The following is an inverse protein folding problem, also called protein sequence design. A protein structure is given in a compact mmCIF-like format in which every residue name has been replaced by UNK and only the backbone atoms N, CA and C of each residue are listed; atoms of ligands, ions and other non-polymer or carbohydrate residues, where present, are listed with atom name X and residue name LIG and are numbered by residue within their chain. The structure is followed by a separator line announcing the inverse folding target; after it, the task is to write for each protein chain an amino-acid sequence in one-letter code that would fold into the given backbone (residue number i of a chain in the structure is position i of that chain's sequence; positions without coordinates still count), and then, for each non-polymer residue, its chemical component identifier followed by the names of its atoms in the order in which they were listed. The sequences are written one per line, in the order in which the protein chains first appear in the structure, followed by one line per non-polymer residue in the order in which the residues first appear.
data_IF_577611804573
#
_entry.id   IF_577611804573
#
_cell.length_a   1.000
_cell.length_b   1.000
_cell.length_c   1.000
_cell.angle_alpha   90.00
_cell.angle_beta   90.00
_cell.angle_gamma   90.00
#
_symmetry.space_group_name_H-M   'P 1'
#
loop_
_entity.id
_entity.type
_entity.pdbx_description
1 polymer ?
#
# COMPACT_ATOMS: atom_id res chain seq x y z
N UNK A 1 -1.80 -5.75 10.94
CA UNK A 1 -0.99 -4.73 10.50
C UNK A 1 -0.77 -3.57 10.99
N UNK A 2 0.15 -2.80 10.86
CA UNK A 2 0.72 -1.68 11.61
C UNK A 2 0.07 -0.50 10.50
N UNK A 3 0.08 0.91 11.20
CA UNK A 3 -0.06 2.18 10.71
C UNK A 3 0.25 2.50 9.71
N UNK A 4 1.50 1.98 9.71
CA UNK A 4 2.02 2.73 8.07
C UNK A 4 1.76 1.87 7.16
N UNK A 5 1.36 0.71 7.69
CA UNK A 5 0.73 -0.35 6.42
C UNK A 5 -0.45 -0.37 5.63
N UNK A 6 -1.50 0.47 6.71
CA UNK A 6 -2.34 1.00 6.88
C UNK A 6 -2.68 2.34 5.73
N UNK A 7 -1.77 3.16 6.17
CA UNK A 7 -1.64 4.21 5.14
C UNK A 7 -1.08 4.27 4.01
N UNK A 8 -0.12 3.39 3.60
CA UNK A 8 0.32 2.83 2.48
C UNK A 8 -0.80 2.32 1.84
N UNK A 9 -1.73 1.35 2.29
CA UNK A 9 -2.27 0.93 1.67
C UNK A 9 -3.72 1.48 0.81
N UNK A 10 -3.81 2.96 1.98
CA UNK A 10 -5.27 3.62 1.33
C UNK A 10 -4.78 4.28 0.14
N UNK A 11 -3.22 4.86 0.01
CA UNK A 11 -3.23 5.72 -0.75
C UNK A 11 -3.01 4.51 -1.76
N UNK A 12 -2.73 3.38 -1.87
CA UNK A 12 -3.08 2.88 -3.28
C UNK A 12 -4.05 2.61 -3.64
N UNK A 13 -4.85 2.63 -2.71
CA UNK A 13 -6.61 2.23 -3.21
C UNK A 13 -6.89 4.07 -3.81
N UNK A 14 -5.85 4.89 -3.09
CA UNK A 14 -6.18 6.25 -3.96
C UNK A 14 -5.66 6.45 -5.75
N UNK A 15 -5.13 5.04 -5.75
CA UNK A 15 -4.31 5.37 -7.26
C UNK A 15 -3.13 5.75 -7.52
N UNK A 16 -2.64 6.54 -5.93
CA UNK A 16 -0.97 7.12 -6.14
C UNK A 16 -0.11 6.21 -6.45
N UNK A 17 1.18 7.16 -6.98
CA UNK A 17 2.15 6.01 -7.59
C UNK A 17 2.93 6.41 -6.71
N UNK A 18 3.91 5.07 -5.92
CA UNK A 18 4.97 5.01 -5.20
C UNK A 18 5.48 6.22 -4.15
N UNK A 19 6.19 7.31 -5.82
CA UNK A 19 6.73 8.44 -5.08
C UNK A 19 5.71 9.51 -5.07
N UNK A 20 4.09 9.29 -4.84
CA UNK A 20 3.58 10.13 -3.83
C UNK A 20 3.31 9.72 -2.68
N UNK A 21 3.16 8.42 -2.63
CA UNK A 21 3.32 7.62 -1.59
C UNK A 21 4.03 8.06 -0.66
N UNK A 22 5.59 7.82 -1.03
CA UNK A 22 6.56 7.93 -0.59
C UNK A 22 6.36 9.65 0.23
N UNK A 23 6.57 10.47 -1.05
CA UNK A 23 6.44 12.22 -0.49
C UNK A 23 5.78 12.42 0.59
N UNK A 24 3.99 11.99 0.41
CA UNK A 24 2.66 11.89 1.38
C UNK A 24 2.88 11.20 2.80
N UNK A 25 3.55 10.41 2.80
CA UNK A 25 4.31 9.95 4.39
C UNK A 25 5.67 9.98 5.21
N UNK A 26 6.34 11.07 3.96
CA UNK A 26 7.56 11.42 4.48
C UNK A 26 8.15 10.31 4.49
N UNK A 27 8.11 9.06 3.90
CA UNK A 27 9.40 8.08 3.16
C UNK A 27 9.98 7.42 2.48
N UNK A 28 10.91 7.29 2.11
CA UNK A 28 11.47 6.77 0.80
C UNK A 28 10.99 5.93 0.35
N UNK A 29 10.91 5.72 -1.17
CA UNK A 29 10.02 5.06 -2.58
C UNK A 29 10.45 3.30 -2.31
N UNK A 30 11.62 3.38 -1.70
CA UNK A 30 12.38 1.93 -1.39
C UNK A 30 12.18 1.29 -0.37
N UNK A 31 11.56 2.02 0.82
CA UNK A 31 11.01 1.75 1.76
C UNK A 31 9.30 2.12 1.85
N UNK A 32 8.32 2.33 0.82
CA UNK A 32 7.34 1.93 0.21
C UNK A 32 7.19 0.87 -0.60
N UNK A 33 8.53 0.42 -1.07
CA UNK A 33 8.03 -0.91 -2.17
C UNK A 33 8.25 -1.85 -0.61
N UNK A 34 9.04 -1.80 0.19
CA UNK A 34 9.80 -2.99 1.21
C UNK A 34 8.09 -3.10 2.17
N UNK A 35 7.02 -1.98 2.10
CA UNK A 35 6.62 -2.19 3.00
C UNK A 35 5.24 -2.44 1.83
N UNK A 36 4.90 -2.60 0.62
CA UNK A 36 4.31 -2.81 -0.04
C UNK A 36 4.14 -4.56 -0.53
N UNK A 37 5.77 -4.92 -0.43
CA UNK A 37 6.19 -6.37 -0.73
C UNK A 37 5.55 -7.21 1.09
N UNK A 38 5.79 -6.44 2.18
CA UNK A 38 5.91 -6.44 3.57
C UNK A 38 4.29 -7.23 3.20
N UNK A 39 3.28 -6.35 3.04
CA UNK A 39 1.83 -6.53 2.96
C UNK A 39 1.01 -7.68 1.98
N UNK A 40 2.10 -7.76 0.29
CA UNK A 40 1.14 -8.69 -0.45
C UNK A 40 1.67 -10.02 0.73
N UNK A 41 2.61 -10.46 1.14
CA UNK A 41 2.95 -11.49 1.75
C UNK A 41 1.51 -11.86 2.99
N UNK A 42 1.75 -10.48 3.72
CA UNK A 42 1.00 -10.81 4.72
C UNK A 42 -0.65 -11.13 4.37
N UNK A 43 -0.90 -10.70 3.51
CA UNK A 43 -2.17 -10.71 2.87
C UNK A 43 -2.15 -12.08 1.76
N UNK A 44 -1.30 -12.74 1.70
CA UNK A 44 -0.70 -13.61 0.33
C UNK A 44 -1.83 -13.26 -1.19
N UNK A 45 -1.06 -12.06 -1.26
CA UNK A 45 -1.60 -11.32 -2.35
C UNK A 45 -0.39 -11.43 -3.32
N UNK A 46 -0.12 -11.89 -4.53
CA UNK A 46 0.99 -11.66 -5.20
C UNK A 46 0.52 -10.45 -6.50
N UNK A 47 -0.31 -10.78 -7.07
CA UNK A 47 -1.20 -9.59 -7.78
C UNK A 47 -1.01 -7.94 -7.85
N UNK A 48 -0.38 -7.28 -8.38
CA UNK A 48 -0.56 -5.83 -8.13
C UNK A 48 -1.88 -5.18 -8.37
N UNK A 49 -2.56 -5.89 -9.11
CA UNK A 49 -4.27 -5.59 -9.26
C UNK A 49 -5.39 -5.88 -8.06
N UNK A 50 -4.59 -7.16 -7.18
CA UNK A 50 -5.55 -7.48 -5.69
C UNK A 50 -5.07 -6.81 -4.75
N UNK A 51 -4.00 -6.53 -4.88
CA UNK A 51 -3.56 -5.31 -3.80
C UNK A 51 -4.43 -4.00 -3.81
N UNK A 52 -4.21 -3.51 -4.90
CA UNK A 52 -5.46 -2.93 -5.35
C UNK A 52 -7.21 -2.98 -5.15
N UNK A 53 -7.53 -4.06 -5.32
CA UNK A 53 -8.78 -4.44 -5.36
C UNK A 53 -9.17 -4.63 -3.69
N UNK A 54 -7.93 -5.30 -3.20
CA UNK A 54 -8.18 -5.35 -1.22
C UNK A 54 -8.12 -3.90 -0.69
N UNK A 55 -7.12 -3.18 -1.11
CA UNK A 55 -7.17 -1.63 -0.65
C UNK A 55 -8.51 -0.60 -1.12
N UNK A 56 -8.62 -1.18 -2.21
CA UNK A 56 -10.60 -0.42 -2.04
C UNK A 56 -11.44 -0.64 -1.37
N UNK A 57 -11.55 -2.50 -1.44
CA UNK A 57 -12.31 -2.78 -0.29
C UNK A 57 -12.16 -2.47 0.83
N UNK A 58 -11.11 -2.23 1.46
CA UNK A 58 -11.05 -2.21 3.17
C UNK A 58 -10.78 -0.92 3.28
N UNK A 59 -10.55 0.38 2.32
CA UNK A 59 -10.27 1.58 2.69
C UNK A 59 -11.96 2.71 2.58
N UNK A 60 -12.80 1.64 2.22
CA UNK A 60 -14.05 2.66 1.57
C UNK A 60 -15.07 2.27 2.68
N UNK A 61 -14.71 0.88 3.82
CA UNK A 61 -15.42 0.48 4.97
C UNK A 61 -15.07 0.60 6.08
#
# INVERSE_FOLDING_TARGET
MTLREKSILTCIATGKSNKHIAKELGLSVRTVETHRLNIKRKLNIEGQADLIRYALSNVIV
#
